data_IF_983418427012
#
_entry.id   IF_983418427012
#
_cell.length_a   1.000
_cell.length_b   1.000
_cell.length_c   1.000
_cell.angle_alpha   90.00
_cell.angle_beta   90.00
_cell.angle_gamma   90.00
#
_symmetry.space_group_name_H-M   'P 1'
#
loop_
_entity.id
_entity.type
_entity.pdbx_description
1 polymer ?
#
# COMPACT_ATOMS: atom_id res chain seq x y z
N UNK A 1 3.46 -5.58 -4.74
CA UNK A 1 4.13 -4.14 -5.12
C UNK A 1 3.40 -3.80 -6.41
N UNK A 2 2.78 -4.27 -7.37
CA UNK A 2 2.77 -3.75 -8.80
C UNK A 2 1.81 -2.48 -8.59
N UNK A 3 0.94 -2.13 -7.75
CA UNK A 3 0.43 -1.44 -7.81
C UNK A 3 1.03 0.15 -7.56
N UNK A 4 2.17 0.22 -6.52
CA UNK A 4 3.21 0.62 -6.28
C UNK A 4 4.26 1.14 -7.49
N UNK A 5 4.58 0.14 -8.26
CA UNK A 5 5.26 0.69 -9.49
C UNK A 5 4.63 1.24 -10.49
N UNK A 6 3.19 0.87 -10.43
CA UNK A 6 2.49 1.69 -11.47
C UNK A 6 2.48 3.35 -11.30
N UNK A 7 2.04 3.17 -9.75
CA UNK A 7 2.58 4.98 -9.26
C UNK A 7 3.57 5.38 -9.52
N UNK A 8 4.71 4.90 -9.46
CA UNK A 8 5.74 5.32 -9.52
C UNK A 8 6.49 5.41 -11.38
N UNK A 9 5.57 5.04 -12.01
CA UNK A 9 5.90 5.22 -13.69
C UNK A 9 6.75 6.76 -13.83
N UNK A 10 7.86 7.15 -14.15
CA UNK A 10 8.78 8.12 -14.88
C UNK A 10 7.83 9.25 -15.83
N UNK A 11 7.12 8.38 -16.63
CA UNK A 11 6.63 9.51 -17.53
C UNK A 11 4.86 9.61 -16.49
N UNK A 12 4.42 10.45 -16.46
CA UNK A 12 3.12 10.64 -15.48
C UNK A 12 1.93 10.48 -15.91
N UNK A 13 1.76 10.32 -17.51
CA UNK A 13 1.03 9.52 -18.18
C UNK A 13 0.30 8.26 -18.26
N UNK A 14 1.59 7.11 -17.77
CA UNK A 14 1.85 6.11 -17.41
C UNK A 14 0.96 5.76 -16.00
N UNK A 15 0.85 6.80 -15.19
CA UNK A 15 0.61 6.39 -13.68
C UNK A 15 -0.92 6.16 -14.28
N UNK A 16 -1.63 5.44 -12.99
CA UNK A 16 -2.73 4.92 -12.88
C UNK A 16 -3.93 6.33 -12.24
N UNK A 17 -4.83 6.61 -12.43
CA UNK A 17 -6.13 7.63 -12.27
C UNK A 17 -6.34 7.02 -10.61
N UNK A 18 -6.66 7.67 -9.96
CA UNK A 18 -7.17 7.41 -8.56
C UNK A 18 -8.21 6.56 -8.88
N UNK A 19 -9.43 6.99 -9.39
CA UNK A 19 -10.42 6.23 -9.97
C UNK A 19 -10.04 4.31 -10.35
N UNK A 20 -8.81 4.27 -11.34
CA UNK A 20 -8.29 3.42 -11.58
C UNK A 20 -7.92 2.35 -10.09
N UNK A 21 -6.96 3.60 -9.43
CA UNK A 21 -6.87 2.56 -7.80
C UNK A 21 -7.86 2.52 -7.38
N UNK A 22 -9.10 3.06 -7.23
CA UNK A 22 -10.00 2.26 -6.36
C UNK A 22 -10.64 1.14 -6.93
N UNK A 23 -10.81 0.62 -8.10
CA UNK A 23 -11.87 -0.19 -8.89
C UNK A 23 -10.35 -1.16 -8.30
N UNK A 24 -9.16 -1.52 -8.56
CA UNK A 24 -8.22 -2.53 -8.07
C UNK A 24 -8.28 -3.09 -6.54
N UNK A 25 -8.27 -2.11 -5.83
CA UNK A 25 -8.04 -2.07 -4.37
C UNK A 25 -9.50 -2.91 -4.11
N UNK A 26 -10.43 -2.40 -4.61
CA UNK A 26 -12.30 -3.29 -4.52
C UNK A 26 -11.83 -4.64 -5.03
N UNK A 27 -11.01 -4.83 -5.97
CA UNK A 27 -11.39 -6.27 -6.37
C UNK A 27 -10.08 -7.13 -5.72
N UNK A 28 -8.72 -6.45 -5.19
CA UNK A 28 -8.47 -7.33 -4.54
C UNK A 28 -9.01 -7.49 -3.23
N UNK A 29 -9.84 -6.49 -2.72
CA UNK A 29 -10.79 -6.80 -1.48
C UNK A 29 -11.62 -8.10 -1.43
N UNK A 30 -12.24 -7.71 -2.53
CA UNK A 30 -13.34 -9.23 -3.05
C UNK A 30 -12.79 -10.68 -3.25
N UNK A 31 -11.21 -10.53 -3.70
CA UNK A 31 -10.93 -11.62 -4.21
C UNK A 31 -9.93 -12.99 -2.57
N UNK A 32 -10.94 -11.83 -1.03
CA UNK A 32 -10.33 -12.41 -0.18
C UNK A 32 -8.98 -12.82 -0.03
N UNK A 33 -7.97 -12.88 -0.68
CA UNK A 33 -6.59 -13.17 -0.04
C UNK A 33 -5.96 -12.18 0.15
N UNK A 34 -4.56 -12.72 1.27
CA UNK A 34 -3.72 -11.81 2.12
C UNK A 34 -2.74 -11.41 0.79
N UNK A 35 -2.58 -9.92 1.13
CA UNK A 35 -1.84 -8.97 0.28
C UNK A 35 -0.99 -8.47 0.82
N UNK A 36 -1.02 -8.57 2.36
CA UNK A 36 -0.23 -8.07 3.29
C UNK A 36 -0.09 -9.33 4.45
N UNK A 37 1.10 -9.49 4.69
CA UNK A 37 1.62 -10.41 5.82
C UNK A 37 1.76 -9.76 7.31
N UNK A 38 1.01 -10.15 8.02
CA UNK A 38 1.49 -8.98 9.67
C UNK A 38 1.23 -10.39 10.85
N UNK A 39 1.78 -11.45 10.24
CA UNK A 39 1.91 -12.67 10.73
C UNK A 39 3.35 -12.68 11.43
N UNK A 40 4.33 -11.79 10.68
CA UNK A 40 5.70 -11.42 11.52
C UNK A 40 5.79 -10.46 11.95
N UNK A 41 4.74 -9.83 12.26
CA UNK A 41 4.63 -8.05 12.78
C UNK A 41 5.72 -8.04 14.32
N UNK A 42 6.41 -7.21 14.22
CA UNK A 42 7.18 -7.13 15.34
C UNK A 42 7.37 -5.46 15.81
N UNK A 43 6.70 -5.77 17.08
CA UNK A 43 6.38 -4.62 17.59
C UNK A 43 8.01 -3.73 18.16
N UNK A 44 9.47 -4.00 18.25
CA UNK A 44 10.36 -3.60 18.37
C UNK A 44 11.24 -3.31 17.03
N UNK A 45 10.38 -3.65 15.40
CA UNK A 45 11.07 -2.84 14.29
C UNK A 45 10.39 -1.85 13.81
N UNK A 46 8.79 -1.97 14.51
CA UNK A 46 7.85 -1.00 14.04
C UNK A 46 6.93 0.02 15.07
N UNK A 47 7.16 1.37 14.82
CA UNK A 47 6.89 2.38 15.31
C UNK A 47 5.89 2.90 14.47
N UNK A 48 5.24 3.71 15.62
CA UNK A 48 3.90 4.54 14.75
C UNK A 48 4.64 6.15 14.69
N UNK A 49 5.03 6.87 13.59
CA UNK A 49 4.97 7.95 13.50
C UNK A 49 5.18 8.56 14.55
N UNK A 50 3.63 8.83 15.01
CA UNK A 50 3.31 9.96 15.93
C UNK A 50 4.71 9.72 17.50
N UNK A 51 4.22 7.87 17.75
CA UNK A 51 5.19 7.79 19.03
C UNK A 51 6.90 8.34 18.17
N UNK A 52 7.12 7.93 17.71
CA UNK A 52 8.51 9.04 17.50
C UNK A 52 8.37 10.52 17.59
N UNK A 53 7.36 11.22 17.74
CA UNK A 53 7.41 12.89 17.58
C UNK A 53 6.68 13.54 18.89
N UNK A 54 6.59 12.15 20.06
CA UNK A 54 6.07 13.29 21.01
C UNK A 54 7.57 13.27 21.97
N UNK A 55 8.68 14.23 22.12
CA UNK A 55 8.99 15.07 22.64
C UNK A 55 8.71 16.33 23.62
#
# INVERSE_FOLDING_TARGET
YQIMLKCWQENPSDRPTFAKLKDTMKEMERNHKTYVNLQQYDNSLYANVEDLTAE
#
